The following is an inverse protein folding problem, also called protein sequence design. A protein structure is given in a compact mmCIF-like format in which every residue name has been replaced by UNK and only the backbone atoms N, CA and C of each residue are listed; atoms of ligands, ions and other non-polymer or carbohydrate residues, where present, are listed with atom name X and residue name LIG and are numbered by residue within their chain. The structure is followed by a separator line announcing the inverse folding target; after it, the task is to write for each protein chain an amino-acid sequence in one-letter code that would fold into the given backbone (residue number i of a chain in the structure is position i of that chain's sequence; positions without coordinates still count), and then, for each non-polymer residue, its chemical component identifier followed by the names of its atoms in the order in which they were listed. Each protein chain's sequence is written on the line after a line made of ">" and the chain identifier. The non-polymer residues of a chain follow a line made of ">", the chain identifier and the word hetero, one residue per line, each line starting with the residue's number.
data_IF_313090512943
#
_entry.id   IF_313090512943
#
_cell.length_a   1.000
_cell.length_b   1.000
_cell.length_c   1.000
_cell.angle_alpha   90.00
_cell.angle_beta   90.00
_cell.angle_gamma   90.00
#
_symmetry.space_group_name_H-M   'P 1'
#
loop_
_entity.id
_entity.type
_entity.pdbx_description
1 polymer ?
#
# COMPACT_ATOMS: atom_id res chain seq x y z
N UNK A 1 31.78 9.39 28.05
CA UNK A 1 31.22 9.19 27.32
C UNK A 1 29.83 9.84 27.47
N UNK A 2 29.85 11.08 26.19
CA UNK A 2 28.99 11.69 25.68
C UNK A 2 27.90 10.97 24.97
N UNK A 3 26.27 10.79 25.22
CA UNK A 3 25.91 9.86 23.62
C UNK A 3 25.69 11.15 22.87
N UNK A 4 25.96 10.89 21.80
CA UNK A 4 25.64 11.24 20.45
C UNK A 4 24.49 11.78 20.49
N UNK A 5 23.76 12.74 19.64
CA UNK A 5 22.26 12.93 19.67
C UNK A 5 21.43 12.12 19.16
N UNK A 6 20.21 11.54 19.78
CA UNK A 6 19.76 10.56 18.76
C UNK A 6 19.59 10.52 17.53
N UNK A 7 19.61 9.71 16.58
CA UNK A 7 19.79 9.43 15.05
C UNK A 7 18.13 9.37 15.02
N UNK A 8 17.11 10.75 14.50
CA UNK A 8 15.72 10.67 14.27
C UNK A 8 15.32 9.67 13.51
N UNK A 9 14.98 8.45 13.58
CA UNK A 9 14.55 7.69 12.71
C UNK A 9 13.95 8.85 11.27
N UNK A 10 14.43 8.34 10.27
CA UNK A 10 13.70 9.10 9.36
C UNK A 10 12.27 8.77 8.73
N UNK A 11 11.40 9.94 8.55
CA UNK A 11 9.82 8.77 8.43
C UNK A 11 9.40 9.74 7.07
N UNK A 12 8.64 8.50 6.09
CA UNK A 12 8.63 8.44 4.83
C UNK A 12 7.18 7.49 4.99
N UNK A 13 6.47 8.54 3.88
CA UNK A 13 5.15 7.90 3.53
C UNK A 13 5.08 7.64 2.29
N UNK A 14 4.53 6.36 2.27
CA UNK A 14 4.86 5.43 0.90
C UNK A 14 3.25 5.38 0.17
N UNK A 15 2.48 5.81 -1.21
CA UNK A 15 1.74 5.38 -1.60
C UNK A 15 1.46 4.45 -2.98
N UNK A 16 1.51 3.47 -3.05
CA UNK A 16 1.30 2.54 -3.62
C UNK A 16 -0.02 2.53 -4.62
N UNK A 17 0.55 3.13 -5.88
CA UNK A 17 -0.54 3.19 -7.19
C UNK A 17 -0.75 1.89 -7.87
N UNK A 18 -1.68 2.14 -8.82
CA UNK A 18 -1.55 1.20 -10.03
C UNK A 18 -3.01 1.18 -10.46
N UNK A 19 -3.30 0.33 -11.35
CA UNK A 19 -4.75 0.35 -11.98
C UNK A 19 -5.72 -0.67 -10.63
N UNK A 20 -6.95 0.00 -10.73
CA UNK A 20 -7.87 0.15 -9.60
C UNK A 20 -9.13 -0.50 -10.40
N UNK A 21 -10.19 -1.01 -9.50
CA UNK A 21 -11.52 -0.82 -10.91
C UNK A 21 -12.21 -2.20 -10.60
N UNK A 22 -13.04 -2.31 -11.18
CA UNK A 22 -13.61 -4.01 -11.45
C UNK A 22 -13.14 -4.60 -12.08
N UNK A 23 -13.64 -5.81 -12.53
CA UNK A 23 -13.39 -6.89 -12.97
C UNK A 23 -12.96 -6.26 -14.76
N UNK A 24 -13.79 -5.47 -15.29
CA UNK A 24 -13.32 -5.12 -16.70
C UNK A 24 -12.20 -4.13 -16.46
N UNK A 25 -11.71 -3.23 -15.95
CA UNK A 25 -10.50 -2.34 -15.70
C UNK A 25 -9.52 -3.18 -15.53
N UNK A 26 -9.29 -4.20 -14.11
CA UNK A 26 -7.97 -4.62 -13.44
C UNK A 26 -7.79 -6.32 -13.87
N UNK A 27 -9.33 -6.95 -14.69
CA UNK A 27 -8.85 -8.25 -14.74
C UNK A 27 -9.06 -9.21 -13.23
N UNK A 28 -9.46 -10.36 -13.29
CA UNK A 28 -10.17 -11.15 -11.86
C UNK A 28 -8.93 -10.68 -11.33
N UNK A 29 -7.62 -11.16 -11.08
CA UNK A 29 -6.31 -10.77 -10.59
C UNK A 29 -5.80 -9.74 -9.78
N UNK A 30 -6.56 -8.74 -10.86
CA UNK A 30 -5.58 -7.19 -10.63
C UNK A 30 -3.79 -7.45 -10.76
N UNK A 31 -3.09 -6.46 -9.93
CA UNK A 31 -2.16 -5.63 -10.54
C UNK A 31 -0.85 -6.55 -9.36
N UNK A 32 -1.69 -6.70 -8.48
CA UNK A 32 -0.84 -7.64 -6.62
C UNK A 32 -0.51 -6.41 -6.08
N UNK A 33 -0.76 -5.06 -6.17
CA UNK A 33 -0.78 -3.80 -5.11
C UNK A 33 -1.48 -4.43 -3.97
N UNK A 34 -2.48 -5.03 -3.67
CA UNK A 34 -2.08 -5.15 -1.83
C UNK A 34 -1.31 -6.15 -1.50
N UNK A 35 -0.37 -7.20 -2.19
CA UNK A 35 0.13 -8.48 -2.07
C UNK A 35 1.56 -7.58 -1.66
N UNK A 36 2.07 -6.80 -2.66
CA UNK A 36 3.37 -5.96 -2.52
C UNK A 36 3.21 -4.80 -0.79
N UNK A 37 2.48 -4.57 -0.59
CA UNK A 37 2.21 -3.67 0.83
C UNK A 37 1.82 -4.36 1.69
N UNK A 38 1.01 -5.85 1.78
CA UNK A 38 1.02 -7.00 2.75
C UNK A 38 2.20 -7.43 3.12
N UNK A 39 3.33 -7.78 2.48
CA UNK A 39 4.57 -8.57 2.02
C UNK A 39 5.55 -7.33 2.64
N UNK A 40 5.71 -6.28 2.26
CA UNK A 40 6.50 -4.94 2.53
C UNK A 40 6.20 -4.71 3.89
N UNK A 41 5.10 -4.65 4.65
CA UNK A 41 4.52 -4.49 5.84
C UNK A 41 4.77 -5.79 6.70
N UNK A 42 4.42 -7.19 6.38
CA UNK A 42 4.71 -8.15 7.14
C UNK A 42 5.54 -8.97 6.53
N UNK A 43 6.73 -8.84 6.55
CA UNK A 43 7.96 -9.82 6.05
C UNK A 43 7.71 -11.04 5.94
N UNK A 44 7.06 -11.67 7.03
CA UNK A 44 7.18 -13.05 7.73
C UNK A 44 6.13 -13.73 6.55
N UNK A 45 6.29 -15.05 6.77
CA UNK A 45 5.78 -15.94 5.59
C UNK A 45 3.89 -16.04 6.10
N UNK A 46 3.77 -16.54 7.33
CA UNK A 46 2.58 -17.03 7.76
C UNK A 46 1.48 -15.27 8.41
N UNK A 47 2.40 -14.33 8.06
CA UNK A 47 1.12 -13.28 7.59
C UNK A 47 0.92 -12.61 6.54
N UNK A 48 1.14 -13.39 5.12
CA UNK A 48 0.81 -12.98 3.98
C UNK A 48 -0.18 -13.77 3.62
N UNK A 49 -1.11 -12.99 2.76
CA UNK A 49 -2.77 -13.48 2.53
C UNK A 49 -2.61 -12.81 0.88
N UNK A 50 -2.50 -13.97 0.29
CA UNK A 50 -2.92 -13.79 -1.59
C UNK A 50 -3.90 -13.36 -1.76
N UNK A 51 -5.16 -13.68 -1.55
CA UNK A 51 -6.40 -13.17 -1.48
C UNK A 51 -7.19 -12.09 -0.92
N UNK A 52 -6.70 -10.78 -1.56
CA UNK A 52 -7.44 -9.36 -1.43
C UNK A 52 -8.21 -9.27 -1.83
N UNK A 53 -9.57 -9.39 -1.43
CA UNK A 53 -10.70 -8.70 -1.76
C UNK A 53 -10.60 -7.16 -2.01
N UNK A 54 -11.74 -6.58 -3.40
CA UNK A 54 -11.74 -5.60 -3.16
C UNK A 54 -13.36 -5.11 -4.16
N UNK A 55 -14.15 -6.33 -4.03
CA UNK A 55 -15.65 -6.32 -4.01
C UNK A 55 -16.36 -6.38 -2.68
N UNK A 56 -16.60 -5.35 -1.93
CA UNK A 56 -17.03 -5.40 -0.88
C UNK A 56 -18.27 -5.32 -0.80
N UNK A 57 -18.90 -5.58 0.74
CA UNK A 57 -20.47 -5.11 0.74
C UNK A 57 -20.44 -3.86 1.07
N UNK A 58 -21.49 -2.72 1.49
CA UNK A 58 -22.06 -1.08 1.82
C UNK A 58 -21.16 -1.12 3.25
N UNK A 59 -21.77 -2.71 4.11
CA UNK A 59 -21.47 -2.46 5.99
C UNK A 59 -19.88 -2.71 5.84
N UNK A 60 -19.12 -3.36 5.04
CA UNK A 60 -17.63 -3.54 4.58
C UNK A 60 -16.97 -2.39 4.57
N UNK A 61 -17.42 -1.85 3.62
CA UNK A 61 -16.90 -0.25 2.86
C UNK A 61 -16.85 0.51 4.34
N UNK A 62 -18.23 0.66 5.10
CA UNK A 62 -18.27 1.53 6.12
C UNK A 62 -17.78 1.30 7.09
N UNK A 63 -16.94 0.05 7.70
CA UNK A 63 -16.49 -0.72 8.53
C UNK A 63 -14.66 0.59 8.59
N UNK A 64 -14.33 0.07 9.96
CA UNK A 64 -13.73 0.90 10.08
C UNK A 64 -11.76 0.59 9.79
N UNK A 65 -11.97 -0.29 9.05
CA UNK A 65 -10.88 -0.64 8.15
C UNK A 65 -10.58 0.02 6.54
N UNK A 66 -11.93 0.19 6.17
CA UNK A 66 -11.94 0.53 4.84
C UNK A 66 -12.72 2.28 4.77
N UNK A 67 -13.43 2.49 5.86
CA UNK A 67 -13.40 4.23 6.39
C UNK A 67 -14.59 4.84 5.19
N UNK A 68 -15.32 4.17 4.57
CA UNK A 68 -15.66 4.56 3.56
C UNK A 68 -14.44 5.48 2.19
N UNK A 69 -13.09 5.21 2.73
CA UNK A 69 -12.06 5.70 1.45
C UNK A 69 -11.85 4.58 0.57
N UNK A 70 -11.18 4.89 -0.16
CA UNK A 70 -10.95 4.53 -1.33
C UNK A 70 -9.31 4.11 -1.37
N UNK A 71 -8.57 3.82 -0.18
CA UNK A 71 -7.06 3.60 0.09
C UNK A 71 -7.19 2.91 1.25
N UNK A 72 -6.19 1.86 1.52
CA UNK A 72 -5.93 0.92 2.58
C UNK A 72 -4.88 1.29 3.15
N UNK A 73 -4.98 1.77 4.82
CA UNK A 73 -3.51 1.87 5.66
C UNK A 73 -2.78 0.50 5.49
N UNK A 74 -1.76 0.11 5.16
CA UNK A 74 -0.98 -0.72 5.96
C UNK A 74 -0.41 -1.12 7.12
N UNK A 75 -0.25 -0.22 7.61
CA UNK A 75 0.31 0.66 9.01
C UNK A 75 2.29 1.10 8.81
N UNK A 76 2.67 0.59 9.63
CA UNK A 76 4.46 1.39 9.98
C UNK A 76 5.11 0.22 9.89
N UNK A 77 6.06 0.07 9.06
CA UNK A 77 7.23 -0.70 9.12
C UNK A 77 8.52 0.35 9.22
N UNK A 78 9.47 -0.25 10.01
CA UNK A 78 10.78 0.30 10.44
C UNK A 78 11.65 -0.62 9.34
N UNK A 79 12.80 0.16 8.54
CA UNK A 79 13.76 -0.69 7.76
C UNK A 79 15.24 0.06 8.44
N UNK A 80 15.73 -0.73 8.11
CA UNK A 80 17.41 -0.01 8.07
C UNK A 80 18.41 -0.41 7.23
N UNK A 81 19.07 1.22 6.42
CA UNK A 81 19.24 1.21 5.10
C UNK A 81 20.68 0.55 5.08
N UNK A 82 21.70 0.13 4.36
CA UNK A 82 23.22 -0.32 4.52
C UNK A 82 23.71 0.64 5.09
N UNK A 83 23.95 1.97 5.17
CA UNK A 83 24.22 2.70 5.86
C UNK A 83 23.99 2.85 7.45
N UNK A 84 23.07 2.03 7.69
CA UNK A 84 22.50 1.87 9.20
C UNK A 84 21.06 2.59 9.77
N UNK A 85 20.98 3.67 8.72
CA UNK A 85 20.09 4.51 8.79
C UNK A 85 18.77 3.84 8.85
N UNK A 86 18.03 4.46 10.08
CA UNK A 86 16.63 3.94 9.97
C UNK A 86 15.82 4.51 9.68
N UNK A 87 14.64 4.07 8.72
CA UNK A 87 13.61 4.76 8.08
C UNK A 87 12.26 3.98 8.81
N UNK A 88 11.47 5.17 9.39
CA UNK A 88 9.74 4.30 9.53
C UNK A 88 8.74 4.16 8.14
N UNK A 89 8.54 3.80 7.37
CA UNK A 89 7.42 3.61 6.45
C UNK A 89 6.09 4.00 6.90
N UNK A 90 5.10 4.42 6.68
CA UNK A 90 3.98 4.28 6.80
C UNK A 90 3.29 4.21 5.31
N UNK A 91 2.73 2.86 5.01
CA UNK A 91 2.38 2.21 3.60
C UNK A 91 0.92 2.46 3.50
N UNK A 92 0.55 3.31 2.53
CA UNK A 92 -1.14 3.40 1.73
C UNK A 92 -1.01 2.61 0.89
N UNK A 93 -2.39 2.16 0.28
CA UNK A 93 -2.38 1.48 -1.16
C UNK A 93 -3.80 2.29 -1.69
N UNK A 94 -3.36 2.89 -2.74
CA UNK A 94 -4.59 3.56 -3.54
C UNK A 94 -5.47 2.55 -4.31
N UNK A 95 -6.27 2.26 -3.70
CA UNK A 95 -7.10 0.81 -4.66
C UNK A 95 -8.70 2.00 -4.92
N UNK A 96 -9.62 0.95 -5.37
CA UNK A 96 -11.16 1.25 -6.00
C UNK A 96 -11.43 -0.17 -5.65
N UNK A 97 -12.43 0.46 -4.60
CA UNK A 97 -13.72 -0.89 -3.74
C UNK A 97 -15.29 -0.36 -5.00
N UNK A 98 -15.54 -2.31 -5.01
CA UNK A 98 -16.82 -2.15 -5.62
C UNK A 98 -17.54 -2.94 -4.74
N UNK A 99 -18.99 -2.29 -4.99
CA UNK A 99 -19.98 -3.03 -4.14
C UNK A 99 -20.35 -4.18 -4.58
N UNK A 100 -20.51 -5.01 -3.98
CA UNK A 100 -21.08 -6.42 -4.29
C UNK A 100 -22.46 -6.23 -4.74
N UNK A 101 -23.52 -5.48 -4.15
CA UNK A 101 -24.97 -5.71 -4.79
C UNK A 101 -24.98 -4.68 -6.42
N UNK A 102 -24.15 -3.72 -6.39
CA UNK A 102 -24.43 -3.20 -7.89
C UNK A 102 -23.27 -3.56 -8.83
N UNK A 103 -21.96 -3.63 -8.36
CA UNK A 103 -21.26 -4.18 -9.37
C UNK A 103 -20.75 -2.44 -9.80
N UNK A 104 -20.81 -1.66 -9.07
CA UNK A 104 -20.46 -0.28 -9.68
C UNK A 104 -19.00 0.19 -8.49
N UNK A 105 -18.40 0.80 -8.63
CA UNK A 105 -17.48 2.03 -7.79
C UNK A 105 -18.86 2.70 -6.36
N UNK A 106 -17.61 1.70 -5.21
CA UNK A 106 -18.27 2.78 -4.11
C UNK A 106 -18.46 4.99 -4.38
N UNK A 107 -19.40 5.52 -3.94
CA UNK A 107 -19.66 6.37 -4.25
C UNK A 107 -18.36 7.42 -2.36
N UNK A 108 -17.73 8.05 -2.98
CA UNK A 108 -16.73 8.55 -1.93
C UNK A 108 -17.75 9.85 -1.31
N UNK A 109 -18.23 9.97 0.10
CA UNK A 109 -18.70 10.59 0.81
C UNK A 109 -17.79 12.00 1.04
N UNK A 110 -16.64 12.43 0.92
CA UNK A 110 -15.81 13.43 1.29
C UNK A 110 -15.30 13.79 -0.04
N UNK A 111 -15.57 14.80 -1.09
CA UNK A 111 -15.14 15.44 -2.49
C UNK A 111 -13.65 15.69 -1.74
N UNK A 112 -12.84 15.12 -2.68
CA UNK A 112 -11.15 15.12 -2.39
C UNK A 112 -10.76 16.79 -2.36
N UNK A 113 -11.20 17.92 -1.78
CA UNK A 113 -9.62 18.81 -1.95
C UNK A 113 -8.55 18.52 -1.40
N UNK A 114 -7.80 18.78 -3.26
CA UNK A 114 -6.32 18.45 -3.56
C UNK A 114 -6.33 16.96 -3.50
N UNK A 115 -5.54 16.60 -4.70
CA UNK A 115 -4.77 15.84 -4.73
C UNK A 115 -3.28 16.30 -3.84
N UNK A 116 -2.58 15.76 -2.99
CA UNK A 116 -1.55 16.22 -2.44
C UNK A 116 -0.52 16.48 -3.19
N UNK A 117 0.51 17.36 -3.63
CA UNK A 117 1.21 17.43 -4.39
C UNK A 117 2.25 16.72 -4.18
N UNK A 118 2.42 16.20 -2.93
CA UNK A 118 3.74 14.91 -2.42
C UNK A 118 3.66 13.64 -2.45
N UNK A 119 2.53 13.67 -3.25
CA UNK A 119 1.97 12.25 -4.32
C UNK A 119 3.15 12.17 -5.65
N UNK A 120 3.69 13.13 -5.87
CA UNK A 120 4.31 13.24 -7.35
C UNK A 120 6.41 12.12 -6.88
N UNK A 121 6.30 12.96 -5.59
CA UNK A 121 7.76 12.20 -5.01
C UNK A 121 7.94 10.48 -5.03
N UNK A 122 6.47 9.87 -4.92
CA UNK A 122 5.79 8.85 -4.43
C UNK A 122 6.22 7.98 -6.18
N UNK A 123 5.96 8.30 -7.08
CA UNK A 123 6.58 7.57 -8.66
C UNK A 123 7.83 7.11 -8.63
N UNK A 124 8.86 8.02 -7.92
CA UNK A 124 10.09 7.61 -8.01
C UNK A 124 10.75 6.73 -7.16
N UNK A 125 9.83 6.10 -6.02
CA UNK A 125 10.16 4.82 -5.24
C UNK A 125 9.64 3.80 -5.75
N UNK A 126 9.34 3.82 -6.82
CA UNK A 126 8.77 2.58 -7.48
C UNK A 126 10.08 1.60 -8.12
N UNK A 127 10.84 2.82 -8.78
CA UNK A 127 12.17 2.58 -9.48
C UNK A 127 13.21 2.22 -8.69
N UNK A 128 13.28 2.80 -7.39
CA UNK A 128 14.82 2.87 -6.50
C UNK A 128 14.41 1.98 -5.73
N UNK A 129 13.18 1.60 -5.22
CA UNK A 129 12.85 0.30 -4.39
C UNK A 129 13.11 -0.94 -4.83
N UNK A 130 12.88 -1.30 -5.77
CA UNK A 130 12.88 -2.46 -6.39
C UNK A 130 14.63 -2.94 -7.26
N UNK A 131 15.15 -1.27 -7.14
CA UNK A 131 16.57 -1.46 -7.56
C UNK A 131 18.11 -1.70 -6.45
N UNK A 132 17.12 -0.63 -5.02
CA UNK A 132 18.44 -1.02 -4.08
C UNK A 132 18.41 -2.01 -2.92
N UNK A 133 16.75 -2.70 -2.66
CA UNK A 133 16.70 -3.78 -1.65
C UNK A 133 16.42 -5.40 -2.42
N UNK A 134 17.23 -4.86 -3.41
CA UNK A 134 16.91 -6.86 -3.91
C UNK A 134 16.14 -7.29 -4.03
N UNK A 135 14.56 -6.90 -4.17
CA UNK A 135 13.43 -7.79 -4.34
C UNK A 135 13.71 -8.27 -5.77
N UNK A 136 14.03 -9.25 -5.62
CA UNK A 136 14.13 -10.12 -6.96
C UNK A 136 12.60 -10.47 -6.46
N UNK A 137 11.46 -10.24 -7.34
CA UNK A 137 10.46 -10.88 -7.78
C UNK A 137 10.43 -12.33 -8.43
N UNK A 138 10.76 -13.19 -7.74
CA UNK A 138 10.99 -14.47 -8.17
C UNK A 138 9.42 -14.92 -8.52
N UNK A 139 9.42 -14.22 -9.59
CA UNK A 139 7.94 -15.20 -10.40
C UNK A 139 8.70 -16.38 -10.75
N UNK A 140 8.79 -17.44 -10.01
CA UNK A 140 9.16 -18.96 -10.35
C UNK A 140 8.39 -20.14 -9.85
N UNK A 141 7.53 -20.11 -11.12
CA UNK A 141 6.06 -21.00 -10.50
C UNK A 141 6.81 -22.41 -10.44
N UNK A 142 6.26 -23.22 -9.46
CA UNK A 142 6.05 -24.74 -9.72
C UNK A 142 4.61 -25.46 -10.10
#
# INVERSE_FOLDING_TARGET
>A
MARRGGDASKQVVVSVVGVSGGEREKGVTGLGKSCLCNRFTKPQADQYHVDHISVLSQTDFSGRVVNNDHFLYWGECVRVADDGLEFVFQVVEQTEFIDDASFMPFKVLTPRSGANPRCLWIVFLHLHLVSCYGIQASLTGK
#
